data_IF_033447386497
#
_entry.id   IF_033447386497
#
_cell.length_a   1.000
_cell.length_b   1.000
_cell.length_c   1.000
_cell.angle_alpha   90.00
_cell.angle_beta   90.00
_cell.angle_gamma   90.00
#
_symmetry.space_group_name_H-M   'P 1'
#
loop_
_entity.id
_entity.type
_entity.pdbx_description
1 polymer ?
#
# COMPACT_ATOMS: atom_id res chain seq x y z
N UNK A 1 74.14 18.31 17.85
CA UNK A 1 74.17 19.68 18.06
C UNK A 1 72.96 19.98 18.08
N UNK A 2 72.06 20.75 18.77
CA UNK A 2 71.15 21.13 18.94
C UNK A 2 69.82 20.44 19.19
N UNK A 3 69.83 20.70 20.86
CA UNK A 3 68.93 21.42 21.31
C UNK A 3 67.32 21.29 21.52
N UNK A 4 66.30 21.07 22.04
CA UNK A 4 65.55 21.88 22.30
C UNK A 4 64.24 20.86 22.20
N UNK A 5 63.18 20.99 23.61
CA UNK A 5 62.94 21.08 24.89
C UNK A 5 61.36 21.12 24.96
N UNK A 6 61.20 20.14 26.04
CA UNK A 6 59.99 20.28 26.78
C UNK A 6 59.10 19.73 26.29
N UNK A 7 57.88 19.23 26.43
CA UNK A 7 57.32 18.92 28.03
C UNK A 7 56.67 18.06 28.20
N UNK A 8 56.49 17.98 29.79
CA UNK A 8 56.08 16.56 30.58
C UNK A 8 54.51 16.72 30.61
N UNK A 9 53.49 15.78 30.44
CA UNK A 9 52.14 15.75 31.04
C UNK A 9 51.77 14.18 30.93
N UNK A 10 50.89 14.11 32.39
CA UNK A 10 51.04 12.89 33.05
C UNK A 10 49.55 12.09 32.60
N UNK A 11 49.18 10.83 32.63
CA UNK A 11 48.14 10.44 33.15
C UNK A 11 47.36 10.25 32.17
N UNK A 12 47.25 8.77 32.22
CA UNK A 12 45.49 7.87 32.49
C UNK A 12 45.50 6.96 31.32
N UNK A 13 45.57 5.61 32.30
CA UNK A 13 45.55 4.43 31.84
C UNK A 13 44.26 4.42 31.93
N UNK A 14 42.99 4.01 30.84
CA UNK A 14 41.82 3.39 30.69
C UNK A 14 42.01 2.34 29.27
N UNK A 15 41.88 1.50 29.96
CA UNK A 15 41.81 0.00 29.33
C UNK A 15 40.23 0.04 28.63
N UNK A 16 39.45 0.46 27.66
CA UNK A 16 38.95 0.58 27.19
C UNK A 16 38.33 -0.85 26.64
N UNK A 17 38.17 -1.67 27.24
CA UNK A 17 37.13 -3.27 26.72
C UNK A 17 36.37 -3.02 25.34
N UNK A 18 36.62 -2.81 24.19
CA UNK A 18 36.27 -3.88 23.22
C UNK A 18 34.98 -4.83 23.48
N UNK A 19 33.97 -4.03 23.62
CA UNK A 19 32.56 -5.14 23.35
C UNK A 19 32.45 -5.03 22.08
N UNK A 20 32.57 -6.42 21.32
CA UNK A 20 32.00 -5.99 19.76
C UNK A 20 30.79 -5.19 19.91
N UNK A 21 30.65 -4.32 19.19
CA UNK A 21 29.06 -3.93 18.99
C UNK A 21 28.43 -5.06 17.85
N UNK A 22 27.80 -5.70 18.66
CA UNK A 22 26.69 -6.15 17.78
C UNK A 22 25.56 -5.02 17.93
N UNK A 23 25.34 -4.23 16.57
CA UNK A 23 24.57 -4.42 15.94
C UNK A 23 23.34 -4.72 15.96
N UNK A 24 22.43 -5.06 16.97
CA UNK A 24 21.12 -5.06 16.78
C UNK A 24 20.69 -4.76 15.65
N UNK A 25 20.92 -5.43 14.27
CA UNK A 25 20.47 -5.57 12.88
C UNK A 25 18.81 -5.02 13.54
N UNK A 26 18.20 -4.04 13.54
CA UNK A 26 17.02 -4.02 13.56
C UNK A 26 16.42 -4.31 12.25
N UNK A 27 15.73 -5.53 12.25
CA UNK A 27 14.96 -6.22 11.40
C UNK A 27 14.06 -5.11 10.96
N UNK A 28 14.26 -4.12 9.61
CA UNK A 28 13.71 -3.34 8.93
C UNK A 28 12.30 -3.89 8.34
N UNK A 29 11.30 -3.90 8.96
CA UNK A 29 10.02 -4.64 8.81
C UNK A 29 9.41 -3.68 7.31
N UNK A 30 10.34 -2.99 6.47
CA UNK A 30 10.47 -1.99 5.57
C UNK A 30 10.33 -3.21 4.14
N UNK A 31 8.94 -2.99 3.62
CA UNK A 31 9.04 -3.88 2.46
C UNK A 31 9.85 -3.11 1.09
N UNK A 32 9.90 -2.18 1.39
CA UNK A 32 10.47 -1.67 0.25
C UNK A 32 12.43 -0.24 0.77
N UNK A 33 12.76 -0.34 -0.43
CA UNK A 33 13.64 0.97 -0.13
C UNK A 33 13.94 1.99 -1.24
N UNK A 34 14.55 3.20 -0.72
CA UNK A 34 14.87 4.18 -1.12
C UNK A 34 16.33 4.90 -1.63
N UNK A 35 16.70 4.06 -2.64
CA UNK A 35 18.70 4.57 -2.84
C UNK A 35 18.91 5.26 -3.88
N UNK A 36 19.54 6.16 -4.31
CA UNK A 36 19.76 7.17 -5.24
C UNK A 36 18.60 7.42 -6.47
N UNK A 37 17.41 7.36 -6.05
CA UNK A 37 16.20 7.72 -6.88
C UNK A 37 15.66 6.15 -7.34
N UNK A 38 16.33 5.07 -6.63
CA UNK A 38 15.89 3.61 -7.30
C UNK A 38 14.87 3.16 -6.46
N UNK A 39 13.86 3.07 -6.65
CA UNK A 39 13.04 2.38 -5.26
C UNK A 39 12.91 0.79 -6.22
N UNK A 40 13.08 0.03 -4.45
CA UNK A 40 13.32 -0.96 -4.40
C UNK A 40 12.55 -2.05 -3.40
N UNK A 41 11.59 -2.76 -4.33
CA UNK A 41 10.34 -3.46 -3.06
C UNK A 41 10.90 -5.20 -3.22
N UNK A 42 10.38 -5.45 -1.72
CA UNK A 42 10.89 -6.80 -1.48
C UNK A 42 9.56 -7.14 -0.86
N UNK A 43 8.34 -8.17 -1.57
CA UNK A 43 7.64 -9.08 -0.92
C UNK A 43 7.94 -10.42 -0.91
N UNK A 44 7.56 -10.74 0.69
CA UNK A 44 7.70 -12.36 1.04
C UNK A 44 6.64 -13.18 0.18
N UNK A 45 7.79 -13.98 -0.17
CA UNK A 45 6.76 -15.16 -0.93
C UNK A 45 6.29 -16.58 0.12
N UNK A 46 6.84 -17.08 0.91
CA UNK A 46 6.85 -17.32 2.01
C UNK A 46 5.32 -17.46 2.68
N UNK A 47 4.95 -16.57 3.12
CA UNK A 47 3.40 -15.93 3.24
C UNK A 47 2.42 -16.79 2.26
N UNK A 48 2.59 -16.83 0.92
CA UNK A 48 1.80 -17.09 0.00
C UNK A 48 2.06 -18.57 -0.01
N UNK A 49 3.10 -19.20 0.31
CA UNK A 49 3.39 -20.64 0.17
C UNK A 49 2.36 -21.47 1.59
N UNK A 50 2.34 -20.45 2.80
CA UNK A 50 1.82 -21.16 3.86
C UNK A 50 0.11 -21.06 3.53
N UNK A 51 0.09 -20.17 3.08
CA UNK A 51 -1.35 -20.19 2.11
C UNK A 51 -2.14 -20.56 1.35
N UNK A 52 -1.27 -21.21 0.13
CA UNK A 52 -1.95 -21.86 -0.84
C UNK A 52 -1.70 -23.17 -0.03
N UNK A 53 -1.81 -23.46 0.68
CA UNK A 53 -1.45 -25.18 1.29
C UNK A 53 -0.96 -25.78 0.45
N UNK A 54 0.20 -25.49 -0.60
CA UNK A 54 1.39 -25.94 -1.32
C UNK A 54 2.55 -26.78 -0.53
N UNK A 55 2.42 -26.93 0.46
CA UNK A 55 3.28 -27.79 0.83
C UNK A 55 3.82 -29.02 0.59
N UNK A 56 4.64 -28.90 -0.40
CA UNK A 56 5.14 -29.81 -1.43
C UNK A 56 4.19 -30.70 -2.35
N UNK A 57 4.00 -29.49 -3.77
CA UNK A 57 3.30 -29.84 -4.80
C UNK A 57 4.52 -29.60 -5.78
N UNK A 58 4.34 -30.98 -6.42
CA UNK A 58 5.47 -31.34 -7.71
C UNK A 58 4.50 -31.09 -9.17
N UNK A 59 4.82 -29.72 -10.01
CA UNK A 59 5.64 -29.12 -9.50
C UNK A 59 5.53 -27.96 -8.68
N UNK A 60 6.87 -27.16 -8.33
CA UNK A 60 6.83 -26.26 -7.65
C UNK A 60 6.00 -25.23 -7.61
N UNK A 61 5.33 -23.95 -6.52
CA UNK A 61 4.06 -23.00 -7.06
C UNK A 61 4.72 -22.26 -8.03
N UNK A 62 4.32 -21.83 -8.98
CA UNK A 62 4.43 -20.57 -9.86
C UNK A 62 4.31 -19.27 -9.43
N UNK A 63 5.57 -18.60 -8.83
CA UNK A 63 5.08 -16.54 -8.30
C UNK A 63 5.22 -15.34 -9.55
N UNK A 64 4.55 -14.65 -9.92
CA UNK A 64 3.89 -13.79 -10.51
C UNK A 64 4.02 -12.31 -9.87
N UNK A 65 4.77 -11.18 -9.85
CA UNK A 65 4.05 -9.93 -9.51
C UNK A 65 4.10 -9.09 -10.53
N UNK A 66 2.97 -8.28 -10.78
CA UNK A 66 2.29 -7.59 -11.63
C UNK A 66 2.65 -5.99 -10.77
N UNK A 67 3.17 -4.87 -11.39
CA UNK A 67 3.31 -3.96 -11.07
C UNK A 67 2.75 -2.58 -11.53
N UNK A 68 1.82 -1.91 -11.12
CA UNK A 68 0.78 -1.00 -11.76
C UNK A 68 1.12 0.63 -10.65
N UNK A 69 0.80 1.57 -11.92
CA UNK A 69 1.27 3.03 -10.98
C UNK A 69 0.23 3.67 -12.09
N UNK A 70 -0.33 4.29 -11.05
CA UNK A 70 -1.49 5.63 -11.27
C UNK A 70 -0.89 6.89 -11.06
N UNK A 71 -0.95 7.56 -12.33
CA UNK A 71 -0.93 7.25 -13.89
C UNK A 71 0.06 6.22 -14.40
N UNK A 72 -0.59 5.78 -15.19
CA UNK A 72 0.45 4.51 -15.98
C UNK A 72 1.87 4.74 -16.74
N UNK A 73 2.81 4.36 -16.52
CA UNK A 73 4.54 4.65 -17.41
C UNK A 73 5.11 5.50 -16.51
N UNK A 74 4.70 5.70 -15.60
CA UNK A 74 5.51 6.85 -14.64
C UNK A 74 6.93 5.78 -14.11
N UNK A 75 6.86 4.17 -13.85
CA UNK A 75 7.55 3.65 -13.12
C UNK A 75 8.28 2.59 -14.42
N UNK A 76 9.33 1.75 -14.59
CA UNK A 76 9.67 1.36 -15.06
C UNK A 76 10.82 0.37 -14.25
N UNK A 77 10.14 -0.73 -14.46
CA UNK A 77 11.29 -1.84 -13.97
C UNK A 77 12.92 -2.06 -14.74
N UNK A 78 13.60 -1.74 -13.27
CA UNK A 78 14.96 -2.12 -13.86
C UNK A 78 15.35 -3.47 -13.93
N UNK A 79 14.74 -4.57 -12.77
CA UNK A 79 14.93 -5.92 -12.40
C UNK A 79 14.33 -6.80 -11.72
N UNK A 80 13.83 -7.54 -11.88
CA UNK A 80 13.24 -8.26 -10.90
C UNK A 80 13.90 -9.80 -10.58
N UNK A 81 13.83 -10.07 -9.65
CA UNK A 81 14.17 -11.24 -9.30
C UNK A 81 13.47 -12.11 -7.91
N UNK A 82 13.59 -13.26 -7.74
CA UNK A 82 13.29 -14.35 -6.06
C UNK A 82 14.52 -14.32 -5.57
N UNK A 83 14.79 -13.92 -4.73
CA UNK A 83 16.02 -14.18 -3.71
C UNK A 83 15.26 -14.66 -2.41
N UNK A 84 15.99 -15.55 -2.02
CA UNK A 84 15.22 -15.84 0.10
C UNK A 84 14.24 -15.99 -0.22
N UNK A 85 13.00 -16.44 -0.95
CA UNK A 85 11.95 -16.34 -0.48
C UNK A 85 11.08 -14.97 -0.62
N UNK A 86 11.50 -14.15 -1.08
CA UNK A 86 11.03 -12.87 -1.12
C UNK A 86 11.42 -12.51 -2.85
N UNK A 87 10.19 -11.85 -3.66
CA UNK A 87 10.64 -11.43 -5.07
C UNK A 87 10.87 -9.59 -4.61
N UNK A 88 11.95 -9.76 -5.46
CA UNK A 88 12.56 -8.24 -4.90
C UNK A 88 12.32 -7.40 -6.79
N UNK A 89 12.01 -6.64 -6.73
CA UNK A 89 11.96 -5.64 -7.70
C UNK A 89 12.22 -4.09 -7.73
N UNK A 90 13.45 -3.79 -8.64
CA UNK A 90 13.41 -2.18 -8.42
C UNK A 90 13.12 -1.64 -9.47
N UNK A 91 12.84 -0.38 -9.41
CA UNK A 91 12.38 0.43 -10.30
C UNK A 91 12.91 1.84 -10.21
N UNK A 92 13.05 2.50 -11.15
CA UNK A 92 13.03 4.04 -11.65
C UNK A 92 12.08 4.84 -12.20
N UNK A 93 11.49 5.81 -12.15
CA UNK A 93 11.03 6.83 -12.55
C UNK A 93 11.12 7.51 -13.37
N UNK A 94 11.02 7.80 -14.89
CA UNK A 94 10.64 7.66 -16.27
C UNK A 94 10.08 8.84 -17.01
N UNK A 95 9.16 8.97 -16.45
CA UNK A 95 7.71 10.47 -17.01
C UNK A 95 8.43 11.16 -16.59
N UNK A 96 8.36 12.51 -16.83
CA UNK A 96 8.45 13.63 -16.62
C UNK A 96 6.80 14.16 -15.86
N UNK A 97 6.91 13.82 -14.03
CA UNK A 97 5.88 13.58 -13.66
C UNK A 97 6.47 14.92 -12.42
N UNK A 98 5.48 15.56 -11.88
CA UNK A 98 5.12 16.28 -10.63
C UNK A 98 4.12 15.95 -10.21
N UNK A 99 3.83 15.16 -9.04
CA UNK A 99 2.44 14.58 -8.25
C UNK A 99 2.59 13.58 -7.56
N UNK A 100 1.15 13.22 -7.20
CA UNK A 100 1.15 12.17 -6.41
C UNK A 100 0.49 10.51 -7.46
N UNK A 101 1.48 9.61 -6.74
CA UNK A 101 1.32 8.82 -7.69
C UNK A 101 1.06 7.67 -6.40
N UNK A 102 0.66 6.80 -7.22
CA UNK A 102 -0.13 5.18 -6.30
C UNK A 102 0.48 4.13 -6.76
N UNK A 103 1.60 3.23 -6.15
CA UNK A 103 2.44 2.08 -7.07
C UNK A 103 1.65 1.14 -6.58
N UNK A 104 1.33 0.12 -7.25
CA UNK A 104 1.13 -0.73 -6.65
C UNK A 104 1.25 -2.23 -6.96
N UNK A 105 1.36 -3.26 -6.08
CA UNK A 105 2.19 -4.94 -6.66
C UNK A 105 0.52 -5.73 -6.04
N UNK A 106 0.76 -6.64 -7.04
CA UNK A 106 -0.43 -7.77 -6.64
C UNK A 106 0.47 -8.97 -7.57
N UNK A 107 0.55 -10.16 -6.23
CA UNK A 107 1.23 -11.41 -6.12
C UNK A 107 0.00 -12.48 -6.58
N UNK A 108 1.05 -12.83 -7.75
CA UNK A 108 0.07 -14.22 -7.94
C UNK A 108 1.23 -15.62 -7.59
N UNK A 109 -0.23 -16.49 -7.42
CA UNK A 109 0.50 -17.96 -7.52
C UNK A 109 -0.72 -18.94 -7.92
N UNK A 110 -0.10 -19.32 -8.54
CA UNK A 110 -0.91 -20.55 -9.34
C UNK A 110 -2.03 -20.37 -10.24
N UNK A 111 -1.91 -18.92 -10.66
CA UNK A 111 -2.83 -18.02 -11.41
C UNK A 111 -4.02 -17.53 -10.27
N UNK A 112 -4.09 -17.73 -9.22
CA UNK A 112 -4.81 -16.95 -8.32
C UNK A 112 -3.70 -15.80 -7.66
N UNK A 113 -4.56 -14.20 -7.17
CA UNK A 113 -3.89 -13.82 -6.32
C UNK A 113 -4.09 -13.64 -5.34
N UNK A 114 -3.13 -13.58 -4.53
CA UNK A 114 -2.94 -13.74 -3.00
C UNK A 114 -2.85 -12.19 -2.28
N UNK A 115 -2.21 -10.98 -2.63
CA UNK A 115 -1.87 -9.95 -2.06
C UNK A 115 -2.20 -9.10 -2.74
N UNK A 116 -2.27 -7.75 -2.16
CA UNK A 116 -1.76 -6.71 -3.25
C UNK A 116 -1.58 -5.32 -2.36
N UNK A 117 -0.08 -4.68 -2.55
CA UNK A 117 0.75 -4.02 -1.43
C UNK A 117 0.23 -3.07 -2.42
N UNK A 118 0.41 -1.72 -1.71
CA UNK A 118 0.59 -0.26 -2.80
C UNK A 118 1.69 1.15 -1.72
N UNK A 119 2.15 1.68 -2.54
CA UNK A 119 3.01 2.60 -2.11
C UNK A 119 2.37 3.84 -2.85
N UNK A 120 2.15 4.97 -1.77
CA UNK A 120 1.29 6.26 -2.54
C UNK A 120 2.88 6.95 -2.28
N UNK A 121 3.30 7.46 -3.45
CA UNK A 121 4.58 8.32 -3.95
C UNK A 121 4.36 9.49 -4.11
N UNK A 122 5.39 10.57 -3.30
CA UNK A 122 5.06 12.14 -4.34
C UNK A 122 6.25 12.21 -5.26
N UNK A 123 5.93 12.44 -6.64
CA UNK A 123 7.76 12.42 -7.18
C UNK A 123 7.74 14.13 -7.46
N UNK A 124 8.50 15.01 -7.50
CA UNK A 124 9.11 16.04 -7.79
C UNK A 124 10.06 16.27 -9.08
N UNK A 125 10.37 17.28 -9.46
CA UNK A 125 11.56 17.80 -10.43
C UNK A 125 12.59 16.62 -9.94
N UNK A 126 13.33 17.06 -8.53
CA UNK A 126 14.56 16.30 -7.84
C UNK A 126 14.55 15.41 -6.76
N UNK A 127 13.04 14.52 -6.56
CA UNK A 127 13.04 13.65 -5.91
C UNK A 127 12.01 13.18 -5.83
N UNK A 128 11.83 11.69 -5.82
CA UNK A 128 11.04 10.56 -5.33
C UNK A 128 10.26 10.47 -3.50
N UNK A 129 9.77 10.60 -2.88
CA UNK A 129 9.36 10.25 -1.69
C UNK A 129 8.37 9.42 -1.64
N UNK A 130 8.46 8.44 -0.58
CA UNK A 130 7.14 7.58 -0.07
C UNK A 130 6.59 8.52 0.91
N UNK A 131 5.42 8.72 0.86
CA UNK A 131 4.35 9.23 1.79
C UNK A 131 3.68 8.44 2.52
N UNK A 132 3.07 7.30 1.92
CA UNK A 132 2.41 6.48 2.43
C UNK A 132 2.56 4.90 2.20
N UNK A 133 2.73 3.92 2.94
CA UNK A 133 3.52 2.33 3.49
C UNK A 133 1.88 1.73 3.26
N UNK A 134 0.72 1.49 2.26
CA UNK A 134 -0.39 0.72 2.51
C UNK A 134 0.35 -0.97 2.59
N UNK A 135 0.54 -1.28 4.08
CA UNK A 135 0.57 -2.54 3.89
C UNK A 135 -0.52 -3.75 4.04
N UNK A 136 -0.64 -4.42 3.43
CA UNK A 136 -1.31 -4.72 2.34
C UNK A 136 -2.56 -4.26 2.02
N UNK A 137 -3.41 -3.89 0.75
CA UNK A 137 -4.71 -3.17 0.84
C UNK A 137 -5.46 -4.72 0.85
N UNK A 138 -5.04 -6.04 0.59
CA UNK A 138 -6.29 -7.43 1.07
C UNK A 138 -5.07 -8.32 0.83
N UNK A 139 -4.85 -9.23 1.60
CA UNK A 139 -4.64 -10.31 1.13
C UNK A 139 -5.35 -11.61 1.63
N UNK A 140 -4.93 -12.83 1.60
CA UNK A 140 -5.38 -14.06 2.25
C UNK A 140 -4.60 -14.76 3.42
N UNK A 141 -5.47 -14.50 4.43
CA UNK A 141 -4.32 -15.56 5.21
C UNK A 141 -5.18 -16.87 6.73
N UNK A 142 -4.15 -17.28 6.47
CA UNK A 142 -5.25 -18.66 7.25
C UNK A 142 -6.09 -19.55 6.13
N UNK A 143 -6.21 -19.09 5.26
CA UNK A 143 -8.06 -19.75 4.13
C UNK A 143 -8.65 -17.97 4.02
N UNK A 144 -8.55 -17.02 4.80
CA UNK A 144 -9.80 -15.83 4.69
C UNK A 144 -8.75 -14.82 4.34
N UNK A 145 -10.12 -14.29 3.53
CA UNK A 145 -9.80 -13.18 3.07
C UNK A 145 -9.69 -11.68 4.22
N UNK A 146 -8.36 -10.81 4.30
CA UNK A 146 -8.32 -9.97 4.85
C UNK A 146 -8.09 -8.64 4.47
N UNK A 147 -8.63 -7.64 4.46
CA UNK A 147 -8.64 -6.11 4.02
C UNK A 147 -7.76 -5.44 4.64
N UNK A 148 -7.20 -4.09 4.46
CA UNK A 148 -6.66 -3.41 4.91
C UNK A 148 -6.30 -2.08 4.38
N UNK A 149 -7.83 -1.24 3.92
CA UNK A 149 -7.66 0.03 3.47
C UNK A 149 -7.74 1.10 3.63
N UNK A 150 -6.73 2.51 3.57
CA UNK A 150 -6.97 3.88 3.93
C UNK A 150 -8.26 4.17 4.24
N UNK A 151 -8.67 4.99 5.31
CA UNK A 151 -9.65 5.48 5.44
C UNK A 151 -9.42 6.56 6.81
N UNK A 152 -10.53 7.98 6.17
CA UNK A 152 -10.05 8.96 6.94
C UNK A 152 -11.52 9.17 7.59
N UNK A 153 -12.25 8.79 9.20
CA UNK A 153 -12.91 8.89 9.86
C UNK A 153 -13.67 10.22 10.29
N UNK A 154 -12.66 11.21 10.39
CA UNK A 154 -12.78 13.33 10.21
C UNK A 154 -13.62 13.66 9.19
N UNK A 155 -13.56 12.96 7.30
CA UNK A 155 -13.87 13.02 6.66
C UNK A 155 -15.63 12.82 6.44
N UNK A 156 -15.97 11.90 7.23
CA UNK A 156 -17.55 11.11 7.28
C UNK A 156 -17.98 10.38 6.02
N UNK A 157 -16.55 10.15 5.50
CA UNK A 157 -16.38 8.72 4.65
C UNK A 157 -15.91 7.73 5.75
N UNK A 158 -16.87 6.70 4.94
CA UNK A 158 -16.32 4.93 5.88
C UNK A 158 -16.59 3.96 4.65
N UNK A 159 -15.78 2.78 4.60
CA UNK A 159 -16.00 1.93 4.02
C UNK A 159 -17.15 1.10 4.49
N UNK A 160 -17.80 0.48 3.44
CA UNK A 160 -18.94 -0.44 3.69
C UNK A 160 -18.94 -1.63 2.61
N UNK A 161 -19.48 -2.57 2.96
CA UNK A 161 -18.93 -3.64 1.68
C UNK A 161 -20.72 -4.37 1.88
N UNK A 162 -20.46 -5.42 0.31
CA UNK A 162 -21.87 -5.83 0.17
C UNK A 162 -21.16 -7.19 -0.52
N UNK A 163 -21.52 -8.41 -0.26
CA UNK A 163 -21.48 -9.71 -0.42
C UNK A 163 -22.66 -10.37 -1.06
N UNK A 164 -22.34 -10.88 -2.44
CA UNK A 164 -23.64 -10.97 -3.31
C UNK A 164 -24.05 -12.71 -2.98
N UNK A 165 -23.45 -13.10 -2.02
CA UNK A 165 -23.87 -14.45 -1.35
C UNK A 165 -23.51 -14.56 0.33
N UNK A 166 -24.37 -14.34 0.84
CA UNK A 166 -23.96 -14.88 2.42
C UNK A 166 -24.14 -15.79 2.63
N UNK A 167 -24.49 -16.88 2.28
CA UNK A 167 -24.19 -18.32 2.74
C UNK A 167 -23.09 -18.99 2.16
N UNK A 168 -22.02 -17.95 1.91
CA UNK A 168 -20.89 -18.51 0.94
C UNK A 168 -19.65 -17.30 1.32
N UNK A 169 -19.83 -16.66 2.13
CA UNK A 169 -18.88 -15.70 2.64
C UNK A 169 -19.40 -14.61 3.84
N UNK A 170 -18.52 -14.87 5.34
CA UNK A 170 -19.41 -14.09 6.36
C UNK A 170 -18.54 -12.85 6.61
N UNK A 171 -18.20 -11.80 7.10
CA UNK A 171 -17.66 -11.33 8.05
C UNK A 171 -17.18 -11.34 9.51
N UNK A 172 -16.44 -11.53 10.03
CA UNK A 172 -15.72 -12.16 11.20
C UNK A 172 -14.95 -10.63 11.99
N UNK A 173 -14.58 -9.91 10.84
CA UNK A 173 -13.81 -8.52 11.39
C UNK A 173 -14.32 -7.41 10.95
N UNK A 174 -14.81 -5.73 11.02
CA UNK A 174 -14.94 -4.76 10.94
C UNK A 174 -14.64 -3.79 11.89
N UNK A 175 -12.78 -3.02 11.59
CA UNK A 175 -13.28 -2.25 12.49
C UNK A 175 -12.04 -1.16 11.41
N UNK A 176 -11.99 0.46 12.67
CA UNK A 176 -11.56 1.10 11.93
C UNK A 176 -10.50 1.71 13.29
N UNK A 177 -8.96 1.87 12.83
CA UNK A 177 -7.91 1.86 13.77
C UNK A 177 -7.30 2.63 13.00
N UNK A 178 -7.07 4.38 13.87
CA UNK A 178 -6.50 5.26 13.48
C UNK A 178 -5.44 5.10 13.37
N UNK A 179 -4.20 5.85 12.31
CA UNK A 179 -3.21 5.96 12.55
C UNK A 179 -2.45 6.04 13.90
N UNK A 180 -1.53 5.35 14.60
CA UNK A 180 -0.83 5.63 15.50
C UNK A 180 0.20 6.92 15.79
N UNK A 181 0.88 6.80 14.68
CA UNK A 181 1.83 7.82 14.29
C UNK A 181 1.17 9.07 14.46
N UNK A 182 0.39 9.13 14.35
CA UNK A 182 -0.47 10.62 14.13
C UNK A 182 -1.53 10.52 15.13
N UNK A 183 -2.21 10.13 15.98
CA UNK A 183 -3.38 10.32 16.84
C UNK A 183 -3.10 11.83 17.98
N UNK A 184 -1.92 12.07 17.82
CA UNK A 184 -1.99 13.76 18.41
C UNK A 184 -2.63 14.93 17.06
N UNK A 185 -2.60 14.53 15.87
CA UNK A 185 -3.16 15.47 14.99
C UNK A 185 -4.35 15.22 14.32
N UNK A 186 -4.78 16.23 14.52
CA UNK A 186 -6.61 16.78 14.12
C UNK A 186 -6.67 16.51 12.75
N UNK A 187 -7.71 15.54 12.09
CA UNK A 187 -7.54 15.11 10.57
C UNK A 187 -7.10 13.94 10.49
N UNK A 188 -6.24 13.38 11.22
CA UNK A 188 -5.51 12.33 11.00
C UNK A 188 -6.28 11.40 10.41
N UNK A 189 -6.29 10.74 9.68
CA UNK A 189 -6.63 9.26 8.94
C UNK A 189 -6.36 7.42 9.50
N UNK A 190 -6.37 6.81 9.09
CA UNK A 190 -6.57 5.33 9.92
C UNK A 190 -6.35 4.34 8.99
N UNK A 191 -7.19 3.33 9.12
CA UNK A 191 -7.03 1.87 7.99
C UNK A 191 -8.27 1.60 8.93
N UNK A 192 -9.07 1.12 7.80
CA UNK A 192 -10.39 0.48 8.40
C UNK A 192 -9.32 -1.43 7.37
N UNK A 193 -9.65 -1.53 8.21
CA UNK A 193 -9.65 -3.58 8.18
C UNK A 193 -11.22 -4.11 8.63
N UNK A 194 -10.99 -5.08 7.41
CA UNK A 194 -12.05 -6.09 7.29
C UNK A 194 -11.45 -7.73 7.22
N UNK A 195 -12.02 -8.41 7.85
CA UNK A 195 -11.47 -10.07 8.03
C UNK A 195 -13.03 -11.29 7.19
N UNK A 196 -12.88 -11.97 5.92
CA UNK A 196 -14.27 -12.68 5.50
C UNK A 196 -13.70 -14.22 6.13
N UNK A 197 -14.45 -14.89 6.37
CA UNK A 197 -14.07 -16.24 6.12
C UNK A 197 -15.39 -16.77 5.27
N UNK A 198 -14.92 -18.07 5.10
CA UNK A 198 -15.20 -19.30 3.87
C UNK A 198 -17.00 -19.75 4.65
N UNK A 199 -17.75 -19.51 4.17
CA UNK A 199 -18.78 -19.67 4.63
C UNK A 199 -19.22 -20.86 3.92
N UNK A 200 -19.47 -21.15 2.63
CA UNK A 200 -20.12 -22.11 1.83
C UNK A 200 -19.41 -22.10 0.83
N UNK A 201 -19.08 -23.25 0.05
CA UNK A 201 -18.30 -23.12 -1.44
C UNK A 201 -19.32 -22.85 -2.69
N UNK A 202 -18.06 -21.72 -3.52
CA UNK A 202 -18.73 -21.52 -4.56
C UNK A 202 -18.48 -19.94 -4.61
N UNK A 203 -18.95 -19.64 -6.24
CA UNK A 203 -18.51 -18.07 -6.34
C UNK A 203 -19.02 -17.49 -5.40
N UNK A 204 -18.14 -15.87 -5.09
CA UNK A 204 -19.06 -14.67 -4.58
C UNK A 204 -18.36 -13.81 -4.96
N UNK A 205 -19.27 -12.44 -5.48
CA UNK A 205 -18.57 -11.16 -5.56
C UNK A 205 -18.71 -10.18 -3.89
N UNK A 206 -17.51 -9.92 -3.66
CA UNK A 206 -17.47 -8.69 -2.84
C UNK A 206 -17.21 -7.27 -3.46
N UNK A 207 -18.09 -6.21 -2.89
CA UNK A 207 -18.15 -4.74 -3.33
C UNK A 207 -17.99 -4.31 -2.37
N UNK A 208 -16.83 -3.76 -2.21
CA UNK A 208 -16.43 -2.49 -1.09
C UNK A 208 -16.79 -0.98 -1.93
N UNK A 209 -17.31 -0.25 -0.88
CA UNK A 209 -17.65 1.73 -1.35
C UNK A 209 -16.77 2.50 -0.66
N UNK A 210 -16.03 2.98 -0.38
CA UNK A 210 -15.86 4.45 0.33
C UNK A 210 -16.86 5.54 0.19
N UNK A 211 -17.41 5.39 0.78
CA UNK A 211 -18.64 6.48 0.95
C UNK A 211 -19.09 7.36 2.11
N UNK A 212 -19.58 8.40 2.18
CA UNK A 212 -20.23 8.91 3.61
C UNK A 212 -21.66 8.03 3.20
N UNK A 213 -22.68 8.01 4.87
CA UNK A 213 -23.86 7.57 4.92
C UNK A 213 -24.83 8.20 4.15
N UNK A 214 -24.66 9.15 3.09
CA UNK A 214 -25.74 10.25 2.90
C UNK A 214 -25.70 10.33 0.92
N UNK A 215 -24.25 9.35 0.88
CA UNK A 215 -23.45 9.61 -0.75
C UNK A 215 -23.78 8.43 -1.29
N UNK A 216 -24.72 7.52 -1.10
CA UNK A 216 -24.35 5.79 -1.34
C UNK A 216 -24.55 6.06 -3.23
N UNK A 217 -24.54 6.55 -3.83
CA UNK A 217 -24.97 6.64 -5.03
C UNK A 217 -23.56 7.38 -6.70
N UNK A 218 -22.54 7.96 -5.25
CA UNK A 218 -21.95 8.11 -5.67
C UNK A 218 -20.15 7.92 -4.76
N UNK A 219 -19.61 6.96 -4.87
CA UNK A 219 -18.31 6.46 -3.54
C UNK A 219 -17.16 7.13 -4.10
N UNK A 220 -16.51 7.80 -3.05
CA UNK A 220 -15.26 8.35 -3.70
C UNK A 220 -14.43 7.03 -4.40
N UNK A 221 -14.59 5.91 -4.01
CA UNK A 221 -13.58 4.78 -4.26
C UNK A 221 -14.68 3.16 -4.20
N UNK A 222 -14.73 2.61 -4.91
CA UNK A 222 -15.27 1.32 -5.31
C UNK A 222 -14.25 0.15 -5.53
N UNK A 223 -13.98 -1.07 -5.34
CA UNK A 223 -13.57 -2.25 -5.24
C UNK A 223 -14.16 -3.13 -5.53
N UNK A 224 -14.57 -3.94 -6.90
CA UNK A 224 -15.07 -5.27 -6.92
C UNK A 224 -14.29 -6.31 -6.56
N UNK A 225 -14.39 -7.29 -6.02
CA UNK A 225 -13.60 -8.80 -6.08
C UNK A 225 -14.10 -9.49 -6.19
N UNK A 226 -14.09 -10.71 -7.16
CA UNK A 226 -14.24 -11.82 -7.57
C UNK A 226 -13.23 -12.91 -6.81
N UNK A 227 -14.42 -13.74 -5.89
CA UNK A 227 -14.16 -14.76 -4.65
C UNK A 227 -14.29 -15.96 -5.48
N UNK A 228 -13.36 -16.92 -4.97
CA UNK A 228 -14.05 -18.22 -4.62
C UNK A 228 -13.87 -18.93 -3.59
N UNK A 229 -14.95 -19.97 -2.91
CA UNK A 229 -14.68 -20.50 -1.76
C UNK A 229 -14.42 -22.44 -1.67
N UNK A 230 -13.68 -22.37 -1.09
CA UNK A 230 -13.88 -24.30 -1.71
C UNK A 230 -13.99 -24.43 -1.29
N UNK A 231 -14.51 -26.18 -0.35
CA UNK A 231 -15.29 -27.11 0.38
C UNK A 231 -14.79 -27.02 1.72
N UNK A 232 -13.14 -26.82 1.65
CA UNK A 232 -13.00 -26.39 2.99
C UNK A 232 -13.22 -25.07 3.93
N UNK A 233 -13.65 -24.35 3.05
CA UNK A 233 -13.55 -22.87 3.72
C UNK A 233 -12.70 -22.27 3.68
N UNK A 234 -11.62 -22.37 2.16
CA UNK A 234 -10.76 -21.49 2.08
C UNK A 234 -11.33 -20.59 0.64
N UNK A 235 -10.65 -19.17 1.34
CA UNK A 235 -11.00 -17.77 0.14
C UNK A 235 -9.58 -18.08 -0.93
N UNK A 236 -10.43 -17.76 -2.20
CA UNK A 236 -9.17 -17.56 -3.05
C UNK A 236 -9.62 -16.41 -3.96
N UNK A 237 -8.54 -15.46 -4.83
CA UNK A 237 -9.15 -14.25 -5.43
C UNK A 237 -9.05 -14.63 -6.50
N UNK A 238 -10.23 -14.71 -7.59
CA UNK A 238 -10.02 -14.77 -8.90
C UNK A 238 -9.52 -13.29 -9.91
N UNK A 239 -10.29 -12.26 -9.38
CA UNK A 239 -10.28 -10.72 -9.97
C UNK A 239 -10.03 -9.64 -9.01
N UNK A 240 -9.72 -8.79 -9.09
CA UNK A 240 -10.01 -7.34 -8.24
C UNK A 240 -9.99 -5.71 -9.71
N UNK A 241 -11.37 -5.41 -9.63
CA UNK A 241 -11.19 -4.52 -10.30
C UNK A 241 -11.32 -3.03 -9.13
N UNK A 242 -10.67 -2.27 -9.91
CA UNK A 242 -11.00 -0.71 -9.39
C UNK A 242 -11.68 -0.03 -10.14
N UNK A 243 -13.02 0.26 -9.36
CA UNK A 243 -14.16 1.36 -10.27
C UNK A 243 -14.00 2.61 -9.98
N UNK A 244 -13.41 3.59 -10.83
CA UNK A 244 -13.45 5.17 -11.22
C UNK A 244 -14.42 5.42 -11.41
N UNK A 245 -15.23 5.84 -10.08
CA UNK A 245 -16.56 6.64 -10.32
C UNK A 245 -16.05 8.32 -11.19
N UNK A 246 -16.54 8.55 -12.46
CA UNK A 246 -16.21 9.60 -13.34
C UNK A 246 -16.84 10.56 -12.90
N UNK A 247 -16.43 11.53 -11.76
CA UNK A 247 -16.48 13.20 -11.66
C UNK A 247 -17.59 13.37 -12.80
N UNK A 248 -18.53 13.42 -13.09
CA UNK A 248 -19.42 14.23 -13.87
C UNK A 248 -18.58 15.35 -14.09
N UNK A 249 -18.08 16.08 -15.41
CA UNK A 249 -17.53 16.98 -15.54
C UNK A 249 -18.83 18.41 -15.55
N UNK A 250 -19.86 18.12 -14.93
CA UNK A 250 -20.69 18.68 -14.56
C UNK A 250 -21.32 20.17 -14.04
N UNK A 251 -19.82 20.69 -13.39
CA UNK A 251 -19.61 21.84 -12.31
C UNK A 251 -18.70 22.83 -12.84
N UNK A 252 -18.47 22.71 -13.76
CA UNK A 252 -17.39 24.31 -14.99
C UNK A 252 -18.72 24.84 -15.68
N UNK A 253 -19.85 25.04 -15.14
CA UNK A 253 -20.20 26.00 -16.02
C UNK A 253 -21.12 26.99 -15.11
N UNK A 254 -20.95 27.53 -14.41
CA UNK A 254 -21.53 29.01 -14.12
C UNK A 254 -20.53 29.85 -13.20
N UNK A 255 -19.48 30.04 -13.67
CA UNK A 255 -18.77 31.60 -13.66
C UNK A 255 -19.09 32.30 -15.14
N UNK A 256 -20.21 32.89 -14.36
CA UNK A 256 -21.04 34.23 -15.34
C UNK A 256 -19.17 35.45 -15.24
N UNK A 257 -18.98 35.69 -16.41
CA UNK A 257 -17.68 36.72 -16.56
C UNK A 257 -18.83 37.71 -16.19
N UNK A 258 -19.25 38.39 -15.60
CA UNK A 258 -19.56 39.84 -15.11
C UNK A 258 -18.00 40.39 -15.25
N UNK A 259 -17.94 41.26 -16.54
CA UNK A 259 -16.73 42.20 -16.23
C UNK A 259 -17.37 43.23 -15.47
N UNK A 260 -16.48 43.95 -14.51
CA UNK A 260 -16.92 45.06 -14.18
C UNK A 260 -17.47 46.40 -14.91
N UNK A 261 -18.20 46.50 -14.25
CA UNK A 261 -18.52 48.17 -15.06
C UNK A 261 -17.36 49.02 -14.90
N UNK A 262 -17.03 50.13 -15.25
CA UNK A 262 -16.02 51.12 -15.84
C UNK A 262 -16.74 52.42 -14.68
N UNK A 263 -16.18 52.49 -13.72
CA UNK A 263 -16.72 53.82 -13.36
C UNK A 263 -16.93 55.50 -14.23
N UNK A 264 -17.83 55.46 -14.64
CA UNK A 264 -18.27 56.53 -14.93
C UNK A 264 -17.70 58.04 -14.63
N UNK A 265 -16.85 59.21 -15.64
CA UNK A 265 -16.15 60.20 -15.09
C UNK A 265 -17.01 61.48 -14.28
N UNK A 266 -16.70 61.24 -13.01
CA UNK A 266 -16.95 62.47 -12.27
C UNK A 266 -16.84 63.83 -12.78
N UNK A 267 -17.68 64.78 -13.28
CA UNK A 267 -17.81 66.28 -13.43
C UNK A 267 -16.81 67.14 -12.91
#
# INVERSE_FOLDING_TARGET
>A
MKKLLMSVLTLVLALVLALPAFAEEAETDAWYSLEDEVLTVTLPLSVIDELSNNAQVDPAPSYDVEAIDSPQGIFELITSEIQDDCWVGSYRVVADYDGAVTLTFTTTCDGNIWSRYALDILISESSIEVVDENKPWFGIYDGNLRLSLPANSTTGYTWKYEISDPDMLEPVKDEYVQDAAQQTMVGAGGIWTAEFDGAGAGEVKLTLRYCRDWEDQQPAQEYSLQLNVAENGDVTIASVETIVTEVDDMFIDSVTTETPSEPEPVE
#
